data_IF_539509140651
#
_entry.id   IF_539509140651
#
_cell.length_a   1.000
_cell.length_b   1.000
_cell.length_c   1.000
_cell.angle_alpha   90.00
_cell.angle_beta   90.00
_cell.angle_gamma   90.00
#
_symmetry.space_group_name_H-M   'P 1'
#
loop_
_entity.id
_entity.type
_entity.pdbx_description
1 polymer ?
#
# COMPACT_ATOMS: atom_id res chain seq x y z
N UNK A 1 28.71 -16.83 28.87
CA UNK A 1 27.78 -16.97 28.08
C UNK A 1 27.19 -16.07 26.91
N UNK A 2 27.37 -15.79 25.49
CA UNK A 2 26.98 -14.56 25.07
C UNK A 2 25.56 -14.54 24.88
N UNK A 3 25.04 -13.35 25.10
CA UNK A 3 23.90 -12.76 24.95
C UNK A 3 23.91 -11.01 24.52
N UNK A 4 24.73 -10.93 23.72
CA UNK A 4 24.98 -9.62 22.64
C UNK A 4 24.17 -10.06 20.93
N UNK A 5 22.67 -9.62 21.71
CA UNK A 5 21.89 -9.88 20.94
C UNK A 5 22.01 -8.05 19.96
N UNK A 6 22.60 -8.00 19.20
CA UNK A 6 22.96 -6.70 18.76
C UNK A 6 21.78 -6.18 17.60
N UNK A 7 20.92 -5.48 18.13
CA UNK A 7 19.54 -4.86 17.79
C UNK A 7 20.07 -4.26 16.42
N UNK A 8 20.10 -4.39 15.08
CA UNK A 8 20.64 -4.19 13.56
C UNK A 8 19.48 -3.34 13.48
N UNK A 9 19.94 -1.58 13.33
CA UNK A 9 19.13 -0.54 13.34
C UNK A 9 18.62 -0.82 11.63
N UNK A 10 17.17 -0.82 12.02
CA UNK A 10 16.41 -0.63 10.59
C UNK A 10 16.99 -0.01 9.42
N UNK A 11 16.56 -0.55 8.21
CA UNK A 11 17.01 0.32 7.10
C UNK A 11 15.58 1.42 7.03
N UNK A 12 15.74 2.18 5.94
CA UNK A 12 14.42 2.86 5.39
C UNK A 12 13.23 2.37 5.16
N UNK A 13 13.25 1.30 4.69
CA UNK A 13 12.39 0.72 4.27
C UNK A 13 11.40 -0.08 4.99
N UNK A 14 12.47 -1.02 6.51
CA UNK A 14 11.50 -1.48 7.26
C UNK A 14 10.73 -0.46 8.05
N UNK A 15 11.77 0.49 8.34
CA UNK A 15 11.32 1.57 9.29
C UNK A 15 9.19 2.35 8.70
N UNK A 16 9.12 2.50 7.20
CA UNK A 16 8.33 2.58 6.79
C UNK A 16 7.25 1.84 7.22
N UNK A 17 7.32 0.77 6.57
CA UNK A 17 6.58 -0.82 6.60
C UNK A 17 6.32 -1.41 7.79
N UNK A 18 6.94 -0.93 9.30
CA UNK A 18 6.70 -0.63 10.56
C UNK A 18 5.73 0.29 11.18
N UNK A 19 5.90 1.42 10.54
CA UNK A 19 4.95 2.94 10.66
C UNK A 19 3.90 2.91 10.12
N UNK A 20 3.38 1.57 9.30
CA UNK A 20 2.14 1.30 8.39
C UNK A 20 1.42 0.01 8.95
N UNK A 21 2.25 -0.44 10.02
CA UNK A 21 1.97 -2.06 9.93
C UNK A 21 0.87 -2.25 11.25
N UNK A 22 -0.29 -2.74 10.57
CA UNK A 22 -1.41 -3.23 11.28
C UNK A 22 -1.46 -4.39 11.58
N UNK A 23 -0.72 -5.46 11.33
CA UNK A 23 -1.02 -6.79 11.87
C UNK A 23 -0.08 -7.43 11.06
N UNK A 24 0.59 -8.83 11.87
CA UNK A 24 1.70 -9.68 11.40
C UNK A 24 2.88 -9.31 12.21
N UNK A 25 4.09 -9.50 11.49
CA UNK A 25 5.68 -9.63 11.49
C UNK A 25 6.46 -9.24 10.77
N UNK A 26 7.61 -8.70 10.98
CA UNK A 26 8.73 -8.06 10.05
C UNK A 26 9.41 -8.96 9.66
N UNK A 27 9.09 -10.35 9.62
CA UNK A 27 9.99 -11.45 8.98
C UNK A 27 9.64 -12.10 7.33
N UNK A 28 10.54 -11.62 6.54
CA UNK A 28 10.48 -12.16 5.45
C UNK A 28 9.62 -13.49 4.93
N UNK A 29 9.02 -13.46 3.82
CA UNK A 29 7.78 -14.53 3.65
C UNK A 29 7.03 -14.65 4.41
N UNK A 30 6.87 -13.76 5.33
CA UNK A 30 5.08 -13.14 6.40
C UNK A 30 4.34 -12.97 5.87
N UNK A 31 3.01 -12.66 5.90
CA UNK A 31 1.84 -11.77 5.28
C UNK A 31 1.96 -11.14 6.57
N UNK A 32 1.10 -9.94 6.25
CA UNK A 32 1.34 -8.64 7.21
C UNK A 32 0.32 -7.50 6.62
N UNK A 33 -0.18 -6.96 7.00
CA UNK A 33 -1.77 -5.99 6.96
C UNK A 33 -0.97 -4.60 7.11
N UNK A 34 -1.30 -4.03 6.14
CA UNK A 34 -0.34 -2.56 6.32
C UNK A 34 -1.32 -1.50 5.97
N UNK A 35 -1.40 -0.09 6.78
CA UNK A 35 -2.09 0.73 6.26
C UNK A 35 -1.98 1.25 4.95
N UNK A 36 -3.01 1.53 4.26
CA UNK A 36 -2.30 2.21 3.03
C UNK A 36 -2.73 3.77 2.99
N UNK A 37 -2.05 4.52 3.12
CA UNK A 37 -2.95 6.04 3.13
C UNK A 37 -2.73 6.92 2.01
N UNK A 38 -2.28 6.17 0.88
CA UNK A 38 -2.63 7.26 -0.71
C UNK A 38 -3.18 5.47 -1.78
N UNK A 39 -3.92 6.22 -2.66
CA UNK A 39 -4.21 5.08 -3.79
C UNK A 39 -3.68 5.89 -4.89
N UNK A 40 -3.24 5.86 -5.87
CA UNK A 40 -2.58 6.42 -7.33
C UNK A 40 -2.85 5.39 -8.28
N UNK A 41 -3.53 5.67 -9.31
CA UNK A 41 -4.02 5.03 -10.55
C UNK A 41 -3.84 6.08 -11.72
N UNK A 42 -3.84 5.06 -12.97
CA UNK A 42 -4.06 5.86 -14.26
C UNK A 42 -5.47 5.56 -14.70
N UNK A 43 -5.33 5.68 -16.17
CA UNK A 43 -6.88 5.84 -16.52
C UNK A 43 -6.86 4.58 -17.58
N UNK A 44 -5.65 3.80 -17.75
CA UNK A 44 -6.09 2.30 -18.37
C UNK A 44 -6.57 1.58 -17.24
N UNK A 45 -6.05 0.96 -16.40
CA UNK A 45 -5.65 -0.19 -15.05
C UNK A 45 -7.06 0.46 -14.11
N UNK A 46 -6.96 2.01 -13.72
CA UNK A 46 -7.86 2.45 -12.78
C UNK A 46 -9.58 2.30 -13.02
N UNK A 47 -9.89 2.47 -14.37
CA UNK A 47 -10.78 2.08 -14.52
C UNK A 47 -11.22 0.73 -14.41
N UNK A 48 -10.96 -0.38 -14.14
CA UNK A 48 -11.21 -1.97 -13.79
C UNK A 48 -10.92 -1.89 -12.51
N UNK A 49 -9.92 -0.58 -11.34
CA UNK A 49 -10.38 -1.05 -9.92
C UNK A 49 -11.80 -0.12 -9.53
N UNK A 50 -12.02 0.66 -10.20
CA UNK A 50 -13.59 1.33 -10.37
C UNK A 50 -14.34 0.08 -10.23
N UNK A 51 -14.98 -0.87 -11.51
CA UNK A 51 -15.44 -1.81 -11.30
C UNK A 51 -14.93 -2.30 -10.26
N UNK A 52 -14.54 -2.88 -10.31
CA UNK A 52 -14.15 -4.23 -9.00
C UNK A 52 -14.81 -3.30 -7.62
N UNK A 53 -14.21 -1.87 -7.46
CA UNK A 53 -15.15 -1.37 -5.98
C UNK A 53 -16.84 -1.39 -5.99
N UNK A 54 -17.15 -1.16 -7.82
CA UNK A 54 -18.22 -1.26 -7.62
C UNK A 54 -19.12 -2.93 -7.78
N UNK A 55 -18.33 -3.55 -8.11
CA UNK A 55 -18.92 -5.08 -7.79
C UNK A 55 -18.75 -4.97 -6.82
N UNK A 56 -17.94 -4.83 -5.81
CA UNK A 56 -17.86 -5.26 -4.03
C UNK A 56 -19.15 -4.49 -3.16
N UNK A 57 -19.71 -3.39 -4.05
CA UNK A 57 -20.65 -2.87 -3.19
C UNK A 57 -20.27 -1.85 -2.54
N UNK A 58 -18.73 -0.54 -2.67
CA UNK A 58 -18.23 -0.08 -2.29
C UNK A 58 -18.37 1.39 -2.86
N UNK A 59 -19.23 2.38 -2.10
CA UNK A 59 -19.75 3.71 -2.64
C UNK A 59 -18.09 4.23 -2.32
N UNK A 60 -17.21 4.16 -1.71
CA UNK A 60 -16.07 5.09 -0.89
C UNK A 60 -14.93 4.44 -0.38
N UNK A 61 -13.97 4.54 -0.82
CA UNK A 61 -12.24 4.15 -0.74
C UNK A 61 -12.39 4.84 0.52
N UNK A 62 -10.88 4.24 1.18
CA UNK A 62 -10.43 5.25 2.73
C UNK A 62 -9.60 5.26 2.60
N UNK A 63 -8.75 5.71 1.63
CA UNK A 63 -7.55 6.10 1.20
C UNK A 63 -7.20 7.96 1.29
N UNK A 64 -6.34 8.96 1.31
CA UNK A 64 -6.95 10.24 1.93
C UNK A 64 -6.57 10.86 0.61
N UNK A 65 -5.37 10.51 -0.22
CA UNK A 65 -5.71 10.79 -1.73
C UNK A 65 -5.91 9.66 -2.26
N UNK A 66 -7.31 9.48 -2.76
CA UNK A 66 -7.27 8.81 -4.24
C UNK A 66 -7.14 9.70 -5.01
N UNK A 67 -6.26 9.24 -6.24
CA UNK A 67 -6.11 10.34 -7.20
C UNK A 67 -6.36 8.85 -9.07
N UNK A 68 -6.80 9.80 -9.83
CA UNK A 68 -6.48 9.00 -10.86
C UNK A 68 -6.05 9.94 -12.30
N UNK A 69 -5.03 9.53 -13.04
CA UNK A 69 -3.93 10.28 -13.28
C UNK A 69 -5.22 10.21 -14.74
N UNK A 70 -5.03 11.27 -15.74
CA UNK A 70 -5.94 10.75 -16.99
C UNK A 70 -4.86 11.53 -18.44
N UNK A 71 -3.78 10.83 -18.34
CA UNK A 71 -2.82 11.20 -19.43
C UNK A 71 -2.35 10.05 -20.24
N UNK A 72 -2.48 8.95 -20.63
CA UNK A 72 -2.22 7.94 -21.19
C UNK A 72 -3.23 7.82 -22.64
N UNK A 73 -4.34 8.40 -22.27
CA UNK A 73 -5.74 8.29 -23.94
C UNK A 73 -5.45 10.10 -23.80
N UNK A 74 -4.87 10.43 -23.44
CA UNK A 74 -5.14 12.16 -24.18
C UNK A 74 -4.08 11.96 -25.54
N UNK A 75 -4.95 12.12 -26.75
CA UNK A 75 -4.52 12.97 -28.33
C UNK A 75 -4.30 14.05 -27.94
N UNK A 76 -2.62 14.02 -28.33
CA UNK A 76 -1.54 15.42 -28.40
C UNK A 76 -2.06 15.79 -29.08
#
# INVERSE_FOLDING_TARGET
>A
MSDSSSVQPLNLAQQLIQRHLISGELTPGSEIALHINQALLQDVLGTLVMLELEAMGLDRVHTEPSVQYIDHGLVQ
#
